data_IF_735423112133
#
_entry.id   IF_735423112133
#
_cell.length_a   1.000
_cell.length_b   1.000
_cell.length_c   1.000
_cell.angle_alpha   90.00
_cell.angle_beta   90.00
_cell.angle_gamma   90.00
#
_symmetry.space_group_name_H-M   'P 1'
#
loop_
_entity.id
_entity.type
_entity.pdbx_description
1 polymer ?
#
# COMPACT_ATOMS: atom_id res chain seq x y z
N UNK A 1 75.22 -10.29 -13.56
CA UNK A 1 74.21 -11.14 -13.82
C UNK A 1 72.54 -10.34 -12.89
N UNK A 2 71.99 -9.67 -14.00
CA UNK A 2 70.81 -9.94 -14.38
C UNK A 2 70.32 -11.13 -13.27
N UNK A 3 68.68 -11.44 -13.76
CA UNK A 3 67.66 -10.15 -13.83
C UNK A 3 66.52 -11.03 -13.05
N UNK A 4 65.32 -10.36 -13.22
CA UNK A 4 63.96 -10.30 -12.95
C UNK A 4 63.49 -10.90 -11.55
N UNK A 5 62.65 -9.89 -11.11
CA UNK A 5 61.15 -9.81 -10.67
C UNK A 5 60.84 -9.97 -11.56
N UNK A 6 59.09 -10.10 -11.88
CA UNK A 6 58.12 -10.02 -10.12
C UNK A 6 56.64 -11.16 -10.39
N UNK A 7 55.53 -11.14 -9.82
CA UNK A 7 54.48 -10.88 -9.87
C UNK A 7 53.73 -12.57 -9.23
N UNK A 8 53.01 -12.60 -8.15
CA UNK A 8 51.74 -12.93 -8.39
C UNK A 8 51.04 -12.49 -7.12
N UNK A 9 50.38 -11.54 -7.61
CA UNK A 9 49.09 -10.94 -6.81
C UNK A 9 47.96 -12.06 -6.75
N UNK A 10 47.90 -12.45 -5.10
CA UNK A 10 46.61 -12.97 -5.26
C UNK A 10 45.04 -11.72 -4.61
N UNK A 11 44.53 -11.80 -5.94
CA UNK A 11 43.59 -11.01 -6.05
C UNK A 11 42.85 -10.65 -4.70
N UNK A 12 42.36 -9.29 -4.86
CA UNK A 12 41.78 -9.06 -3.72
C UNK A 12 40.61 -9.53 -4.28
N UNK A 13 40.26 -10.52 -3.22
CA UNK A 13 37.72 -11.09 -2.85
C UNK A 13 37.74 -10.35 -2.17
N UNK A 14 37.45 -8.90 -3.13
CA UNK A 14 36.65 -7.44 -2.15
C UNK A 14 34.99 -8.50 -2.66
N UNK A 15 34.78 -8.88 -1.45
CA UNK A 15 33.43 -9.09 -0.90
C UNK A 15 33.00 -7.32 -1.47
N UNK A 16 32.31 -7.01 -2.35
CA UNK A 16 31.68 -6.03 -2.28
C UNK A 16 30.66 -6.36 -1.50
N UNK A 17 30.13 -5.90 -0.91
CA UNK A 17 28.86 -6.01 0.13
C UNK A 17 27.59 -5.72 -1.05
N UNK A 18 27.12 -5.97 -1.75
CA UNK A 18 25.66 -5.97 -1.95
C UNK A 18 24.62 -4.95 -1.02
N UNK A 19 25.31 -3.70 -1.03
CA UNK A 19 24.40 -2.66 -0.48
C UNK A 19 23.60 -1.52 -1.82
N UNK A 20 23.46 -2.18 -3.02
CA UNK A 20 22.88 -1.53 -3.68
C UNK A 20 21.01 -0.91 -3.58
N UNK A 21 20.34 -2.17 -2.76
CA UNK A 21 19.16 -2.11 -2.88
C UNK A 21 18.69 -1.45 -2.11
N UNK A 22 19.03 -1.42 -0.26
CA UNK A 22 18.01 -0.45 0.45
C UNK A 22 18.73 0.91 0.43
N UNK A 23 19.06 1.46 -0.75
CA UNK A 23 19.72 2.77 -1.19
C UNK A 23 18.30 3.00 -1.93
N UNK A 24 17.99 2.27 -3.08
CA UNK A 24 17.30 3.05 -3.97
C UNK A 24 15.41 3.34 -3.88
N UNK A 25 15.05 2.48 -2.68
CA UNK A 25 14.05 2.63 -1.99
C UNK A 25 14.19 4.04 -0.80
N UNK A 26 15.14 4.08 -0.25
CA UNK A 26 15.29 5.05 0.62
C UNK A 26 15.13 6.44 -0.27
N UNK A 27 15.80 6.64 -1.41
CA UNK A 27 15.65 7.91 -1.61
C UNK A 27 14.48 8.23 -2.77
N UNK A 28 13.82 7.38 -3.27
CA UNK A 28 12.42 7.79 -3.37
C UNK A 28 11.44 7.88 -2.54
N UNK A 29 11.39 7.23 -1.21
CA UNK A 29 10.87 7.84 -0.42
C UNK A 29 10.78 9.36 0.32
N UNK A 30 12.17 9.57 0.40
CA UNK A 30 12.74 10.90 0.78
C UNK A 30 12.22 12.27 -0.24
N UNK A 31 12.25 11.62 -1.66
CA UNK A 31 12.14 12.92 -2.63
C UNK A 31 10.21 12.75 -2.72
N UNK A 32 9.57 11.96 -2.10
CA UNK A 32 8.34 11.98 -2.20
C UNK A 32 8.26 12.82 -1.02
N UNK A 33 8.59 12.20 0.47
CA UNK A 33 8.33 13.27 1.25
C UNK A 33 8.63 14.95 1.52
N UNK A 34 9.72 14.89 0.97
CA UNK A 34 10.07 16.64 0.59
C UNK A 34 8.93 16.59 -0.13
N UNK A 35 8.62 16.37 -1.47
CA UNK A 35 7.06 17.49 -1.92
C UNK A 35 6.06 17.17 -1.25
N UNK A 36 5.28 16.44 -0.36
CA UNK A 36 4.65 16.03 0.29
C UNK A 36 4.20 17.66 1.67
N UNK A 37 5.83 17.52 2.29
CA UNK A 37 5.96 18.67 3.14
C UNK A 37 5.96 20.02 2.65
N UNK A 38 6.31 20.24 1.46
CA UNK A 38 5.95 21.52 0.54
C UNK A 38 4.23 21.67 0.24
N UNK A 39 3.87 20.63 -0.03
CA UNK A 39 2.35 20.53 -0.10
C UNK A 39 2.13 21.01 0.88
N UNK A 40 2.11 20.45 2.29
CA UNK A 40 1.61 20.86 3.36
C UNK A 40 1.91 22.37 4.40
N UNK A 41 2.82 22.73 3.83
CA UNK A 41 3.36 23.93 4.16
C UNK A 41 2.38 25.02 3.95
N UNK A 42 2.42 25.11 2.23
CA UNK A 42 1.47 25.42 1.89
C UNK A 42 -0.21 25.72 1.88
N UNK A 43 -0.78 24.54 2.21
CA UNK A 43 -1.67 24.33 3.05
C UNK A 43 -1.78 24.84 4.21
N UNK A 44 -1.16 25.04 5.08
CA UNK A 44 -0.95 25.88 6.62
C UNK A 44 -1.09 27.28 6.68
N UNK A 45 0.12 27.37 5.74
CA UNK A 45 -0.01 28.91 5.09
C UNK A 45 -1.50 29.55 4.78
N UNK A 46 -1.60 28.87 3.45
CA UNK A 46 -3.37 29.15 3.46
C UNK A 46 -4.51 28.73 4.00
N UNK A 47 -4.33 28.67 5.74
CA UNK A 47 -5.30 29.09 6.14
C UNK A 47 -5.61 27.81 7.15
N UNK A 48 -5.52 26.43 6.74
CA UNK A 48 -4.99 25.43 7.89
C UNK A 48 -5.17 24.30 7.00
N UNK A 49 -4.67 23.22 7.73
CA UNK A 49 -4.24 21.70 7.35
C UNK A 49 -5.36 20.70 6.59
N UNK A 50 -6.70 21.81 7.51
CA UNK A 50 -8.52 21.11 7.02
C UNK A 50 -9.13 22.06 6.55
N UNK A 51 -10.02 21.70 5.56
CA UNK A 51 -11.08 22.33 4.81
C UNK A 51 -12.30 22.62 5.90
N UNK A 52 -12.57 23.52 5.95
CA UNK A 52 -13.83 23.93 7.20
C UNK A 52 -15.23 23.44 7.27
N UNK A 53 -15.32 23.60 5.68
CA UNK A 53 -16.42 23.06 5.08
C UNK A 53 -16.47 21.40 4.33
N UNK A 54 -15.91 20.72 4.75
CA UNK A 54 -16.02 18.99 4.52
C UNK A 54 -16.10 18.57 5.47
N UNK A 55 -16.99 17.16 5.56
CA UNK A 55 -16.99 15.86 6.12
C UNK A 55 -15.54 15.52 6.05
N UNK A 56 -14.43 15.87 7.72
CA UNK A 56 -13.82 14.70 7.80
C UNK A 56 -14.03 13.57 8.45
N UNK A 57 -13.18 12.52 8.21
CA UNK A 57 -13.48 11.31 8.72
C UNK A 57 -11.68 10.92 9.77
N UNK A 58 -12.13 9.84 10.27
CA UNK A 58 -10.66 9.77 11.52
C UNK A 58 -10.53 8.64 11.70
N UNK A 59 -9.91 8.10 10.70
CA UNK A 59 -9.20 6.71 11.07
C UNK A 59 -8.49 6.37 11.95
N UNK A 60 -8.07 5.45 13.18
CA UNK A 60 -7.17 5.50 13.67
C UNK A 60 -5.99 4.58 13.44
N UNK A 61 -4.75 4.65 14.24
CA UNK A 61 -3.72 3.54 13.48
C UNK A 61 -4.26 2.09 14.02
N UNK A 62 -4.74 2.13 15.41
CA UNK A 62 -5.54 0.41 16.17
C UNK A 62 -6.15 -0.18 15.34
N UNK A 63 -7.33 0.80 14.73
CA UNK A 63 -8.36 0.47 14.09
C UNK A 63 -8.00 -0.53 12.65
N UNK A 64 -7.01 0.63 11.84
CA UNK A 64 -6.11 0.53 10.65
C UNK A 64 -5.34 -1.04 10.91
N UNK A 65 -4.32 -1.02 11.81
CA UNK A 65 -3.96 -2.35 12.55
C UNK A 65 -4.92 -3.23 12.32
N UNK A 66 -5.90 -3.61 12.82
CA UNK A 66 -7.09 -4.30 12.94
C UNK A 66 -7.70 -4.76 11.98
N UNK A 67 -7.89 -3.64 11.07
CA UNK A 67 -8.75 -4.16 9.81
C UNK A 67 -7.28 -5.10 8.52
N UNK A 68 -6.41 -4.30 8.73
CA UNK A 68 -5.02 -4.98 8.21
C UNK A 68 -5.14 -6.16 8.18
N UNK A 69 -5.09 -6.57 9.67
CA UNK A 69 -4.92 -7.89 10.13
C UNK A 69 -6.22 -9.06 10.14
N UNK A 70 -7.08 -8.80 9.82
CA UNK A 70 -8.44 -9.14 9.35
C UNK A 70 -8.81 -9.51 7.96
N UNK A 71 -7.92 -8.64 7.32
CA UNK A 71 -7.25 -8.59 5.55
C UNK A 71 -6.31 -10.10 5.15
N UNK A 72 -5.69 -10.01 5.82
CA UNK A 72 -4.74 -11.12 5.70
C UNK A 72 -4.70 -12.68 6.67
N UNK A 73 -4.18 -13.68 5.95
CA UNK A 73 -3.56 -13.75 4.93
C UNK A 73 -3.96 -13.90 3.69
N UNK A 74 -2.97 -12.74 2.98
CA UNK A 74 -3.33 -12.83 1.30
C UNK A 74 -2.45 -13.17 0.40
N UNK A 75 -2.80 -14.22 -1.14
CA UNK A 75 -2.13 -14.75 -1.68
C UNK A 75 -2.30 -14.08 -2.92
N UNK A 76 -1.19 -14.07 -3.71
CA UNK A 76 -1.36 -13.25 -4.82
C UNK A 76 -0.36 -13.65 -6.13
N UNK A 77 -0.41 -13.92 -7.36
CA UNK A 77 0.36 -14.29 -8.59
C UNK A 77 0.64 -12.69 -9.03
N UNK A 78 1.68 -12.75 -9.37
CA UNK A 78 2.39 -10.88 -10.07
C UNK A 78 2.51 -11.41 -10.71
N UNK A 79 2.74 -10.34 -11.95
CA UNK A 79 3.53 -10.39 -13.19
C UNK A 79 3.39 -11.81 -14.03
N UNK A 80 2.41 -12.89 -13.58
CA UNK A 80 2.14 -14.14 -13.99
C UNK A 80 4.00 -15.10 -13.37
N UNK A 81 4.55 -14.57 -12.70
CA UNK A 81 6.10 -15.06 -12.40
C UNK A 81 5.97 -15.24 -10.71
N UNK A 82 5.40 -14.60 -10.01
CA UNK A 82 5.95 -14.73 -8.09
C UNK A 82 4.41 -14.71 -7.99
N UNK A 83 4.47 -15.80 -7.19
CA UNK A 83 3.80 -15.98 -5.99
C UNK A 83 3.83 -15.15 -4.48
N UNK A 84 3.17 -14.30 -4.28
CA UNK A 84 3.67 -13.34 -3.05
C UNK A 84 2.25 -13.87 -1.79
N UNK A 85 3.05 -13.72 -1.02
CA UNK A 85 1.52 -14.33 0.20
C UNK A 85 2.24 -13.63 1.58
N UNK A 86 1.05 -12.84 2.00
CA UNK A 86 1.68 -11.82 2.55
C UNK A 86 0.44 -12.02 3.85
N UNK A 87 1.51 -12.42 4.93
CA UNK A 87 0.73 -12.87 6.44
C UNK A 87 0.13 -11.77 7.69
N UNK A 88 1.36 -10.64 7.31
CA UNK A 88 1.14 -9.41 8.38
C UNK A 88 1.24 -8.36 7.47
N UNK A 89 0.55 -7.40 8.82
CA UNK A 89 0.72 -5.99 8.05
C UNK A 89 0.52 -5.08 9.35
N UNK A 90 1.98 -3.95 9.32
CA UNK A 90 1.55 -3.15 10.54
C UNK A 90 1.37 -1.64 10.01
N UNK A 91 0.78 -0.73 10.35
CA UNK A 91 0.57 0.46 9.87
C UNK A 91 0.84 1.68 10.89
N UNK A 92 1.46 2.66 10.23
CA UNK A 92 1.83 3.80 11.33
C UNK A 92 0.90 4.63 10.50
N UNK A 93 0.43 6.10 11.48
CA UNK A 93 0.28 6.87 10.69
C UNK A 93 1.51 8.56 11.39
N UNK A 94 2.10 8.39 11.48
CA UNK A 94 3.51 9.19 12.15
C UNK A 94 3.81 10.14 11.12
N UNK A 95 3.97 9.89 10.01
CA UNK A 95 4.96 10.60 8.96
C UNK A 95 4.27 10.62 7.43
N UNK A 96 3.29 11.56 7.48
CA UNK A 96 2.40 11.90 6.70
C UNK A 96 1.65 11.19 5.91
N UNK A 97 1.81 9.92 5.46
CA UNK A 97 1.60 9.09 4.11
C UNK A 97 1.38 8.22 4.77
N UNK A 98 1.29 7.63 5.94
CA UNK A 98 0.93 6.26 6.40
C UNK A 98 1.09 4.95 6.02
N UNK A 99 2.17 4.86 6.71
CA UNK A 99 3.63 3.94 6.19
C UNK A 99 2.64 2.54 6.24
N UNK A 100 3.01 1.72 5.37
CA UNK A 100 2.42 0.22 5.95
C UNK A 100 3.66 -0.77 5.56
N UNK A 101 3.82 -1.40 6.47
CA UNK A 101 4.51 -2.62 6.16
C UNK A 101 4.36 -3.76 6.27
N UNK A 102 3.92 -4.40 5.04
CA UNK A 102 3.87 -5.86 4.95
C UNK A 102 4.99 -7.08 5.38
N UNK A 103 4.63 -8.03 5.65
CA UNK A 103 5.59 -9.44 5.76
C UNK A 103 5.09 -10.57 5.26
N UNK A 104 5.85 -11.00 4.49
CA UNK A 104 5.22 -12.55 4.01
C UNK A 104 6.45 -13.00 3.38
N UNK A 105 5.95 -14.03 2.79
CA UNK A 105 6.70 -15.00 1.35
C UNK A 105 6.52 -14.74 -0.14
N UNK A 106 7.86 -14.91 -0.87
CA UNK A 106 7.74 -15.11 -2.57
C UNK A 106 8.60 -16.61 -2.93
N UNK A 107 7.52 -16.31 -3.53
CA UNK A 107 8.59 -17.47 -4.26
C UNK A 107 7.92 -17.84 -5.88
N UNK A 108 8.58 -18.50 -6.71
CA UNK A 108 8.44 -18.36 -8.09
C UNK A 108 6.78 -19.27 -8.68
N UNK A 109 6.02 -18.78 -9.19
CA UNK A 109 4.67 -19.46 -9.96
C UNK A 109 5.12 -20.51 -10.20
N UNK A 110 4.18 -21.69 -10.21
CA UNK A 110 4.62 -22.98 -10.57
C UNK A 110 4.34 -22.55 -12.27
N UNK A 111 5.20 -23.37 -13.22
CA UNK A 111 4.81 -23.51 -14.54
C UNK A 111 3.53 -24.21 -15.13
N UNK A 112 2.61 -23.57 -15.39
CA UNK A 112 1.64 -24.56 -16.00
C UNK A 112 0.30 -24.28 -15.25
N UNK A 113 -0.28 -23.67 -14.67
CA UNK A 113 -1.38 -23.28 -13.79
C UNK A 113 -2.24 -22.45 -14.58
N UNK A 114 -3.14 -22.44 -15.70
CA UNK A 114 -4.31 -21.96 -16.21
C UNK A 114 -5.48 -22.05 -14.66
N UNK A 115 -5.40 -21.66 -14.11
CA UNK A 115 -7.20 -20.82 -13.25
C UNK A 115 -7.68 -21.98 -13.14
N UNK A 116 -7.36 -23.14 -12.45
CA UNK A 116 -7.85 -23.93 -11.92
C UNK A 116 -7.23 -24.46 -10.31
N UNK A 117 -8.65 -24.60 -8.96
CA UNK A 117 -8.24 -24.83 -7.56
C UNK A 117 -7.44 -25.74 -7.20
N UNK A 118 -6.52 -26.69 -7.67
CA UNK A 118 -6.20 -27.82 -7.60
C UNK A 118 -4.60 -28.23 -7.41
N UNK A 119 -4.12 -26.91 -7.80
CA UNK A 119 -2.46 -26.95 -7.73
C UNK A 119 -1.78 -26.08 -6.27
N UNK A 120 -2.40 -26.61 -5.39
CA UNK A 120 -1.93 -26.65 -3.89
C UNK A 120 -0.50 -27.01 -3.70
N UNK A 121 0.48 -27.18 -4.56
CA UNK A 121 2.02 -27.67 -3.93
C UNK A 121 2.66 -25.77 -3.28
N UNK A 122 2.63 -26.51 -2.44
CA UNK A 122 3.97 -25.35 -1.82
C UNK A 122 4.91 -25.13 -2.51
N UNK A 123 4.97 -23.74 -3.49
CA UNK A 123 6.53 -24.17 -3.94
C UNK A 123 7.73 -24.26 -3.58
N UNK A 124 8.69 -24.91 -3.97
CA UNK A 124 9.60 -25.54 -3.75
C UNK A 124 10.70 -24.68 -3.18
N UNK A 125 10.65 -23.32 -3.36
CA UNK A 125 11.57 -22.49 -2.66
C UNK A 125 10.87 -21.04 -2.45
N UNK A 126 10.91 -20.63 -1.14
CA UNK A 126 10.14 -19.35 -0.83
C UNK A 126 11.70 -18.12 0.11
N UNK A 127 11.58 -17.00 -0.55
CA UNK A 127 12.19 -15.86 0.48
C UNK A 127 11.46 -15.37 1.34
N UNK A 128 11.84 -14.83 2.13
CA UNK A 128 11.28 -13.76 3.39
C UNK A 128 11.16 -12.36 2.98
N UNK A 129 10.44 -11.98 2.88
CA UNK A 129 9.78 -10.62 2.35
C UNK A 129 8.93 -9.58 3.22
N UNK A 130 10.01 -8.44 3.27
CA UNK A 130 9.35 -7.16 3.80
C UNK A 130 8.97 -6.27 2.60
N UNK A 131 7.44 -5.71 2.49
CA UNK A 131 7.15 -4.80 1.52
C UNK A 131 7.21 -3.78 2.44
N UNK A 132 7.66 -2.19 1.97
CA UNK A 132 7.25 -1.34 2.64
C UNK A 132 6.13 -0.50 1.38
N UNK A 133 5.25 -0.02 1.89
CA UNK A 133 3.86 0.71 1.16
C UNK A 133 3.38 2.43 1.72
N UNK A 134 2.87 2.72 1.15
CA UNK A 134 2.42 4.12 1.35
C UNK A 134 1.28 4.31 1.18
N UNK A 135 -0.20 4.60 2.04
CA UNK A 135 -1.48 4.90 1.44
C UNK A 135 -1.15 5.71 0.37
N UNK A 136 -1.75 5.41 -0.77
CA UNK A 136 -1.68 6.28 -1.77
C UNK A 136 -3.15 7.16 -2.94
N UNK A 137 -4.16 6.25 -2.48
CA UNK A 137 -5.56 6.65 -2.40
C UNK A 137 -6.28 6.04 -1.66
N UNK A 138 -7.00 6.94 -1.21
CA UNK A 138 -8.45 7.02 -0.80
C UNK A 138 -9.63 7.12 -1.18
N UNK A 139 -10.58 6.61 -1.79
CA UNK A 139 -11.90 6.69 -2.53
C UNK A 139 -12.97 5.88 -1.98
N UNK A 140 -14.21 6.85 -2.02
CA UNK A 140 -15.89 6.16 -1.62
C UNK A 140 -16.22 5.21 -2.75
N UNK A 141 -16.12 3.84 -2.44
CA UNK A 141 -17.01 3.17 -3.60
C UNK A 141 -18.83 3.65 -3.94
N UNK A 142 -18.85 3.78 -4.59
CA UNK A 142 -20.08 4.28 -5.04
C UNK A 142 -21.08 3.05 -4.91
N UNK A 143 -21.13 1.83 -4.94
CA UNK A 143 -21.76 0.46 -4.51
C UNK A 143 -22.12 0.49 -3.34
N UNK A 144 -21.29 0.69 -2.46
CA UNK A 144 -21.26 0.64 -1.43
C UNK A 144 -21.22 1.82 -0.22
N UNK A 145 -20.57 2.56 -0.68
CA UNK A 145 -20.47 4.31 0.82
C UNK A 145 -19.05 3.97 1.23
N UNK A 146 -18.75 3.24 1.06
CA UNK A 146 -17.22 2.34 1.83
C UNK A 146 -16.21 3.40 1.72
N UNK A 147 -15.60 3.36 2.53
CA UNK A 147 -14.04 4.46 1.96
C UNK A 147 -12.70 2.85 1.94
N UNK A 148 -12.80 3.11 0.61
CA UNK A 148 -11.46 2.59 0.49
C UNK A 148 -9.89 2.88 0.27
N UNK A 149 -9.31 2.20 0.82
CA UNK A 149 -7.94 3.11 1.08
C UNK A 149 -7.31 1.99 -0.46
N UNK A 150 -6.14 1.92 -1.34
CA UNK A 150 -5.41 1.49 -1.71
C UNK A 150 -3.77 1.81 -0.91
N UNK A 151 -3.02 0.91 -1.21
CA UNK A 151 -1.33 1.15 -0.46
C UNK A 151 -0.19 0.57 -2.27
N UNK A 152 0.23 1.87 -1.93
CA UNK A 152 1.24 1.35 -3.17
C UNK A 152 2.96 1.22 -3.04
N UNK A 153 3.31 0.54 -3.27
CA UNK A 153 4.24 -0.01 -2.74
C UNK A 153 5.83 0.93 -3.13
N UNK A 154 6.27 1.00 -2.51
CA UNK A 154 7.90 2.08 -2.96
C UNK A 154 8.72 1.10 -2.47
N UNK A 155 8.96 0.26 -1.82
CA UNK A 155 10.01 -1.01 -1.56
C UNK A 155 10.29 -1.89 -1.02
N UNK A 156 11.02 -2.97 -1.28
CA UNK A 156 10.91 -4.29 -0.27
C UNK A 156 12.38 -4.75 0.12
N UNK A 157 12.24 -5.09 0.85
CA UNK A 157 13.52 -5.96 1.38
C UNK A 157 13.75 -7.68 1.56
N UNK A 158 14.51 -8.24 0.92
CA UNK A 158 14.38 -9.95 1.13
C UNK A 158 15.09 -10.36 2.31
N UNK A 159 14.60 -11.31 2.76
CA UNK A 159 16.05 -12.19 3.79
C UNK A 159 15.97 -13.44 3.23
N UNK A 160 16.98 -13.64 3.13
CA UNK A 160 17.45 -15.21 2.31
C UNK A 160 17.30 -16.48 4.15
N UNK A 161 16.83 -17.43 3.88
CA UNK A 161 17.02 -18.30 4.71
C UNK A 161 17.65 -19.87 4.49
N UNK A 162 18.32 -20.14 5.28
CA UNK A 162 19.13 -20.80 5.58
C UNK A 162 18.83 -22.24 5.42
N UNK A 163 17.52 -22.70 5.35
CA UNK A 163 16.69 -24.14 5.45
C UNK A 163 16.75 -25.06 4.60
N UNK A 164 17.14 -24.73 3.12
CA UNK A 164 17.91 -25.20 2.08
C UNK A 164 18.78 -24.79 1.28
N UNK A 165 20.29 -24.85 1.68
CA UNK A 165 21.14 -25.08 1.32
C UNK A 165 21.21 -24.39 -0.01
N UNK A 166 22.11 -23.05 -0.24
CA UNK A 166 22.18 -22.20 -1.47
C UNK A 166 21.68 -22.55 -3.00
N UNK A 167 20.16 -23.13 -2.80
CA UNK A 167 20.11 -23.17 -4.25
C UNK A 167 20.16 -21.85 -5.32
N UNK A 168 20.67 -22.62 -6.29
CA UNK A 168 20.93 -21.77 -7.60
C UNK A 168 19.54 -21.28 -7.90
N UNK A 169 18.82 -22.09 -7.96
CA UNK A 169 17.17 -21.06 -8.23
C UNK A 169 16.81 -20.31 -6.93
N UNK A 170 16.88 -20.62 -5.97
CA UNK A 170 16.90 -19.19 -4.98
C UNK A 170 17.77 -18.13 -4.73
N UNK A 171 19.43 -18.07 -5.41
CA UNK A 171 19.88 -17.12 -5.72
C UNK A 171 19.77 -16.46 -6.77
N UNK A 172 18.69 -17.31 -7.84
CA UNK A 172 18.46 -16.74 -9.12
C UNK A 172 16.98 -15.92 -9.51
N UNK A 173 16.47 -16.19 -8.08
CA UNK A 173 15.36 -15.44 -8.23
C UNK A 173 15.55 -14.05 -7.08
N UNK A 174 16.70 -14.22 -5.94
CA UNK A 174 16.97 -13.00 -5.72
C UNK A 174 17.72 -11.93 -6.20
N UNK A 175 18.33 -12.29 -7.20
CA UNK A 175 19.08 -11.80 -8.24
C UNK A 175 17.79 -11.00 -9.41
N UNK A 176 16.97 -11.56 -9.71
CA UNK A 176 16.13 -10.96 -10.81
C UNK A 176 14.81 -10.18 -9.76
N UNK A 177 14.49 -10.72 -8.98
CA UNK A 177 13.63 -9.62 -8.03
C UNK A 177 14.35 -8.04 -7.31
N UNK A 178 15.92 -8.53 -7.23
CA UNK A 178 16.64 -7.65 -7.32
C UNK A 178 17.28 -6.62 -8.35
N UNK A 179 16.71 -7.03 -9.73
CA UNK A 179 16.58 -6.15 -10.64
C UNK A 179 15.59 -5.51 -11.05
N UNK A 180 14.26 -6.16 -11.36
CA UNK A 180 13.10 -5.65 -11.41
C UNK A 180 11.96 -6.40 -11.16
N UNK A 181 12.49 -6.67 -9.73
CA UNK A 181 11.09 -6.65 -8.60
C UNK A 181 10.47 -5.39 -8.32
N UNK A 182 10.89 -4.56 -7.92
CA UNK A 182 9.46 -3.33 -7.04
C UNK A 182 8.68 -3.60 -8.34
N UNK A 183 8.60 -3.13 -9.94
CA UNK A 183 7.95 -3.03 -10.93
C UNK A 183 7.18 -4.14 -10.70
N UNK A 184 7.25 -5.34 -10.64
CA UNK A 184 6.38 -6.40 -10.88
C UNK A 184 5.93 -6.38 -9.57
N UNK A 185 6.22 -6.07 -7.84
CA UNK A 185 5.48 -6.11 -6.54
C UNK A 185 4.34 -4.56 -6.72
N UNK A 186 5.01 -3.74 -7.44
CA UNK A 186 3.81 -2.35 -7.68
C UNK A 186 2.48 -2.72 -7.81
N UNK A 187 2.44 -4.27 -8.92
CA UNK A 187 1.34 -4.89 -9.51
C UNK A 187 0.86 -5.20 -8.08
N UNK A 188 1.09 -5.61 -7.12
CA UNK A 188 -0.05 -5.99 -5.96
C UNK A 188 -0.83 -5.02 -5.67
N UNK A 189 -2.13 -5.33 -5.44
CA UNK A 189 -3.19 -4.37 -5.17
C UNK A 189 -3.59 -5.13 -3.23
N UNK A 190 -3.71 -3.95 -2.44
CA UNK A 190 -3.69 -4.05 -1.36
C UNK A 190 -5.11 -3.61 -0.69
N UNK A 191 -6.46 -3.31 -1.30
CA UNK A 191 -7.07 -2.95 -0.71
C UNK A 191 -7.61 -2.93 0.83
N UNK A 192 -7.66 -1.69 1.53
CA UNK A 192 -7.81 -2.16 3.05
C UNK A 192 -9.76 -1.28 2.80
N UNK A 193 -10.53 -1.74 3.70
CA UNK A 193 -11.69 -1.19 3.78
C UNK A 193 -11.94 -0.68 5.21
N UNK A 194 -12.10 0.46 4.96
CA UNK A 194 -12.63 0.99 6.38
C UNK A 194 -13.79 1.01 6.47
N UNK A 195 -14.15 -0.05 7.68
CA UNK A 195 -15.60 0.17 8.05
C UNK A 195 -16.62 1.33 8.38
N UNK A 196 -16.39 2.69 7.23
CA UNK A 196 -17.35 3.54 7.27
C UNK A 196 -18.09 3.33 6.23
N UNK A 197 -19.58 3.43 6.59
CA UNK A 197 -20.08 4.06 5.82
C UNK A 197 -21.24 5.14 5.17
N UNK A 198 -20.48 5.93 4.56
CA UNK A 198 -21.26 6.95 3.81
C UNK A 198 -22.45 6.92 3.32
N UNK A 199 -23.38 7.45 3.90
CA UNK A 199 -25.00 7.38 3.35
C UNK A 199 -24.67 8.15 1.93
N UNK A 200 -25.44 7.81 0.51
CA UNK A 200 -25.28 8.60 -0.49
C UNK A 200 -26.32 9.15 -1.19
N UNK A 201 -27.47 8.98 -0.45
CA UNK A 201 -28.80 9.35 -0.06
C UNK A 201 -30.06 9.94 0.61
N UNK A 202 -30.48 11.27 0.62
CA UNK A 202 -31.20 11.75 2.15
C UNK A 202 -32.11 11.12 1.32
N UNK A 203 -32.70 10.37 2.34
CA UNK A 203 -34.71 9.80 2.60
C UNK A 203 -35.11 11.54 3.30
N UNK A 204 -36.04 11.79 1.86
CA UNK A 204 -36.67 13.24 2.80
C UNK A 204 -38.21 12.61 3.03
N UNK A 205 -38.61 12.28 4.03
CA UNK A 205 -39.42 11.97 4.56
C UNK A 205 -40.65 12.75 4.61
N UNK A 206 -41.76 12.34 4.34
CA UNK A 206 -43.38 12.93 3.65
C UNK A 206 -43.32 14.11 5.29
N UNK A 207 -43.54 15.05 5.54
CA UNK A 207 -44.05 15.97 6.02
C UNK A 207 -45.09 16.54 6.04
N UNK A 208 -46.61 15.98 6.65
CA UNK A 208 -47.67 16.45 6.98
C UNK A 208 -48.52 15.84 8.46
N UNK A 209 -48.71 16.45 9.06
CA UNK A 209 -50.49 16.57 9.32
C UNK A 209 -51.33 18.22 9.42
N UNK A 210 -50.47 19.35 9.67
CA UNK A 210 -51.23 20.16 10.30
C UNK A 210 -50.16 21.39 9.91
N UNK A 211 -50.18 22.25 8.61
CA UNK A 211 -49.21 23.31 8.06
C UNK A 211 -49.34 23.65 6.71
N UNK A 212 -49.25 25.39 6.66
CA UNK A 212 -49.01 25.47 5.13
C UNK A 212 -48.14 24.38 4.55
N UNK A 213 -47.32 23.96 4.95
CA UNK A 213 -46.13 23.34 4.18
C UNK A 213 -46.18 21.99 4.00
N UNK A 214 -46.18 21.95 2.59
CA UNK A 214 -46.76 20.00 2.56
C UNK A 214 -45.07 19.67 1.61
N UNK A 215 -44.88 18.32 1.90
CA UNK A 215 -43.43 17.80 1.26
C UNK A 215 -43.96 16.21 0.99
N UNK A 216 -44.15 16.08 0.11
CA UNK A 216 -43.68 14.68 -0.50
C UNK A 216 -42.30 14.15 -0.06
N UNK A 217 -42.95 12.38 0.22
CA UNK A 217 -41.28 11.62 -0.09
C UNK A 217 -40.63 12.09 -1.41
N UNK A 218 -39.25 12.47 -0.52
CA UNK A 218 -38.25 12.46 -2.45
C UNK A 218 -37.12 11.90 -1.74
N UNK A 219 -35.93 11.68 -2.53
CA UNK A 219 -34.58 11.57 -2.29
C UNK A 219 -33.42 12.27 -2.95
N UNK A 220 -32.70 12.87 -2.10
CA UNK A 220 -31.73 13.33 -2.55
C UNK A 220 -31.05 12.74 -2.90
N UNK A 221 -30.11 12.67 -4.30
CA UNK A 221 -28.74 12.24 -4.05
C UNK A 221 -27.55 12.59 -3.69
N UNK A 222 -26.52 12.20 -3.14
CA UNK A 222 -25.57 12.56 -2.68
C UNK A 222 -24.18 12.38 -3.40
N UNK A 223 -23.29 13.10 -3.91
CA UNK A 223 -22.13 13.02 -4.41
C UNK A 223 -21.15 13.33 -3.56
N UNK A 224 -20.68 11.92 -2.93
CA UNK A 224 -19.27 11.68 -2.33
C UNK A 224 -17.91 11.84 -2.53
N UNK A 225 -17.10 12.60 -2.63
CA UNK A 225 -15.73 12.79 -3.64
C UNK A 225 -14.24 12.89 -2.46
N UNK A 226 -13.41 12.50 -2.55
CA UNK A 226 -12.10 12.44 -1.64
C UNK A 226 -11.80 13.91 -2.21
N UNK A 227 -11.40 14.40 -1.35
CA UNK A 227 -10.70 15.39 -1.60
C UNK A 227 -9.15 15.97 -1.14
N UNK A 228 -9.20 15.19 -0.05
CA UNK A 228 -7.94 15.17 0.70
C UNK A 228 -7.53 13.79 1.55
N UNK A 229 -6.46 13.74 1.70
CA UNK A 229 -5.80 12.75 2.91
C UNK A 229 -4.62 13.15 3.31
N UNK A 230 -4.52 12.92 4.64
CA UNK A 230 -3.29 13.19 5.33
C UNK A 230 -3.45 11.77 6.93
N UNK A 231 -1.81 11.76 6.80
CA UNK A 231 -1.92 10.67 8.06
C UNK A 231 -0.93 11.40 9.20
N UNK A 232 -1.59 11.90 10.39
CA UNK A 232 -0.56 12.38 11.74
C UNK A 232 -1.49 12.44 12.94
N UNK A 233 -0.48 12.35 14.11
CA UNK A 233 -0.96 12.25 14.78
C UNK A 233 -1.71 10.91 15.44
N UNK A 234 -1.22 9.94 15.07
CA UNK A 234 -1.81 8.78 14.61
C UNK A 234 -3.28 7.88 13.91
N UNK A 235 -3.44 9.01 13.34
CA UNK A 235 -4.71 8.78 12.64
C UNK A 235 -4.32 9.05 10.91
N UNK A 236 -5.45 8.51 9.94
CA UNK A 236 -5.75 9.06 8.62
C UNK A 236 -6.58 9.65 8.90
N UNK A 237 -6.86 11.03 8.51
CA UNK A 237 -7.70 12.07 8.17
C UNK A 237 -8.05 11.83 6.59
N UNK A 238 -9.35 11.82 6.22
CA UNK A 238 -9.87 11.65 5.04
C UNK A 238 -11.15 12.68 4.56
N UNK A 239 -10.66 13.78 3.87
CA UNK A 239 -11.45 14.70 3.74
C UNK A 239 -12.06 14.64 2.43
N UNK A 240 -13.86 14.43 2.61
CA UNK A 240 -14.90 14.72 2.00
C UNK A 240 -15.81 15.50 1.55
N UNK A 241 -15.61 15.77 0.08
CA UNK A 241 -16.46 16.94 -0.26
C UNK A 241 -17.97 16.06 -0.58
N UNK A 242 -19.23 16.47 -0.16
CA UNK A 242 -20.14 16.27 0.11
C UNK A 242 -21.26 16.92 -0.49
N UNK A 243 -21.83 16.85 -2.03
CA UNK A 243 -22.85 17.59 -3.17
C UNK A 243 -23.90 17.23 -3.26
N UNK A 244 -24.95 17.81 -2.86
CA UNK A 244 -26.36 17.06 -3.74
C UNK A 244 -26.54 17.55 -4.90
N UNK A 245 -27.12 16.48 -5.82
CA UNK A 245 -27.69 17.21 -6.73
C UNK A 245 -29.09 16.93 -7.36
N UNK A 246 -29.59 17.86 -7.41
CA UNK A 246 -31.37 17.20 -7.94
C UNK A 246 -31.18 16.22 -9.12
N UNK A 247 -32.32 15.53 -9.25
CA UNK A 247 -32.23 14.72 -10.27
C UNK A 247 -33.10 15.69 -11.33
#
# INVERSE_FOLDING_TARGET
MLLLAPLLAAMAGCGADREPQRFLARKAVLERQVEDLRRLVRAAEEGGLFPRDKLVVGVSEPLANELARLALPREQVVGGRYRVRLERAEVRFRDEHGAVRFHGKVGPSAPGGSGGPAERGEPAFFADLALFGVVDTVDVDRATGVLRCNVSFVGFELKRFEAYGESETGRLLLEELGRQGLDALKALAFPIAIPVRLEQEIALSRVSREGPVRLLPASLPLRLTVTDVAAHGGRLWVAVDVTARPR
#
